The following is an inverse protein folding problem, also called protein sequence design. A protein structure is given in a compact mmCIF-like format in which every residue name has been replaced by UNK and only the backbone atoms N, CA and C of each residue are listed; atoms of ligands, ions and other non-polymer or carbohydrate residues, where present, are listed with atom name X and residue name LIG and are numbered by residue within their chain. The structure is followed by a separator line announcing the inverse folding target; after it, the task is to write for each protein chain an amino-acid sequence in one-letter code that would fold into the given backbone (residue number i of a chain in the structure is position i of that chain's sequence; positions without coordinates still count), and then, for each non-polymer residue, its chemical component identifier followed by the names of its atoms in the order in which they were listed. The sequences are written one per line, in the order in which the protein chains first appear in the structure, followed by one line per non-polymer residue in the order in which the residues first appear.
data_IF_454130929269
#
_entry.id   IF_454130929269
#
_cell.length_a   1.000
_cell.length_b   1.000
_cell.length_c   1.000
_cell.angle_alpha   90.00
_cell.angle_beta   90.00
_cell.angle_gamma   90.00
#
_symmetry.space_group_name_H-M   'P 1'
#
loop_
_entity.id
_entity.type
_entity.pdbx_description
1 polymer ?
#
# COMPACT_ATOMS: atom_id res chain seq x y z
N UNK A 1 36.81 7.11 -5.02
CA UNK A 1 36.32 7.68 -4.82
C UNK A 1 36.27 7.27 -2.92
N UNK A 2 36.39 5.72 -3.00
CA UNK A 2 36.21 5.31 -1.54
C UNK A 2 37.65 5.72 -0.67
N UNK A 3 38.86 5.63 -1.52
CA UNK A 3 39.81 5.51 -0.97
C UNK A 3 40.41 7.15 -0.39
N UNK A 4 39.94 8.12 -1.69
CA UNK A 4 39.81 9.58 -1.20
C UNK A 4 38.99 9.81 0.16
N UNK A 5 37.79 9.23 0.43
CA UNK A 5 37.44 9.71 1.55
C UNK A 5 37.55 9.01 2.89
N UNK A 6 37.85 7.77 2.97
CA UNK A 6 38.90 6.97 3.97
C UNK A 6 40.18 8.24 4.24
N UNK A 7 40.85 8.56 3.33
CA UNK A 7 41.85 9.81 3.73
C UNK A 7 41.29 11.12 4.20
N UNK A 8 40.12 11.59 3.87
CA UNK A 8 40.04 12.63 4.03
C UNK A 8 39.63 12.16 5.89
N UNK A 9 38.40 11.35 5.93
CA UNK A 9 38.02 10.84 7.59
C UNK A 9 39.31 11.03 8.00
N UNK A 10 40.17 10.22 7.92
CA UNK A 10 41.52 9.65 8.60
C UNK A 10 42.43 11.18 9.05
N UNK A 11 42.37 12.00 8.23
CA UNK A 11 43.70 13.04 7.97
C UNK A 11 42.43 14.51 9.20
N UNK A 12 41.14 14.20 8.95
CA UNK A 12 40.50 15.25 10.21
C UNK A 12 40.42 14.85 11.12
N UNK A 13 40.36 13.07 11.44
CA UNK A 13 40.21 12.96 12.81
C UNK A 13 41.75 13.38 13.48
N UNK A 14 43.22 12.97 13.19
CA UNK A 14 43.89 13.07 13.16
C UNK A 14 44.34 14.78 13.91
N UNK A 15 43.74 15.63 12.88
CA UNK A 15 43.60 17.30 13.71
C UNK A 15 42.84 17.21 14.64
N UNK A 16 41.75 16.31 14.50
CA UNK A 16 40.50 16.09 15.86
C UNK A 16 41.63 16.20 17.34
N UNK A 17 41.97 15.00 17.02
CA UNK A 17 43.03 14.51 17.91
C UNK A 17 44.09 15.27 18.76
N UNK A 18 44.53 15.95 17.70
CA UNK A 18 45.79 16.67 18.06
C UNK A 18 45.35 18.07 18.70
N UNK A 19 44.61 18.61 18.07
CA UNK A 19 44.05 20.02 18.83
C UNK A 19 42.90 19.56 20.54
N UNK A 20 42.24 18.08 21.04
CA UNK A 20 42.13 18.02 21.64
C UNK A 20 43.33 17.33 22.67
N UNK A 21 44.32 17.09 21.97
CA UNK A 21 45.37 17.06 23.39
C UNK A 21 46.08 18.53 23.41
N UNK A 22 45.92 19.36 22.45
CA UNK A 22 46.84 20.07 22.73
C UNK A 22 45.86 20.91 23.89
N UNK A 23 44.57 20.98 23.88
CA UNK A 23 43.41 21.59 24.57
C UNK A 23 43.20 21.39 25.85
N UNK A 24 43.41 19.69 26.63
CA UNK A 24 43.37 18.94 27.42
C UNK A 24 44.31 18.65 28.48
N UNK A 25 45.86 19.21 28.15
CA UNK A 25 46.98 19.39 28.30
C UNK A 25 47.23 18.05 29.40
N UNK A 26 46.90 16.81 28.86
CA UNK A 26 46.94 15.61 29.70
C UNK A 26 48.22 14.80 28.68
N UNK A 27 49.21 15.04 29.10
CA UNK A 27 50.55 13.91 28.08
C UNK A 27 50.13 12.62 27.91
N UNK A 28 49.54 11.64 28.86
CA UNK A 28 49.64 10.34 29.03
C UNK A 28 48.31 9.21 28.34
N UNK A 29 47.48 10.51 27.93
CA UNK A 29 46.67 9.46 26.79
C UNK A 29 47.02 8.87 25.41
N UNK A 30 48.04 8.31 25.35
CA UNK A 30 48.08 7.71 23.88
C UNK A 30 47.19 6.36 23.61
N UNK A 31 46.06 7.08 22.77
CA UNK A 31 45.32 6.49 22.25
C UNK A 31 45.56 5.17 21.43
N UNK A 32 46.24 4.42 21.43
CA UNK A 32 46.97 3.74 20.54
C UNK A 32 45.12 3.07 19.64
N UNK A 33 45.13 3.09 18.30
CA UNK A 33 44.39 2.64 17.61
C UNK A 33 44.34 1.22 16.99
N UNK A 34 45.25 0.75 17.31
CA UNK A 34 45.62 -0.71 16.96
C UNK A 34 45.14 -1.91 18.15
N UNK A 35 45.42 -1.28 19.30
CA UNK A 35 44.45 -2.01 20.36
C UNK A 35 43.16 -2.00 20.66
N UNK A 36 42.40 -0.80 20.26
CA UNK A 36 41.08 -0.87 20.00
C UNK A 36 40.40 -2.23 19.80
N UNK A 37 39.43 -3.00 20.66
CA UNK A 37 38.91 -4.19 20.01
C UNK A 37 38.10 -4.42 18.64
N UNK A 38 37.97 -2.56 18.02
CA UNK A 38 36.74 -2.65 16.96
C UNK A 38 37.31 -2.46 15.72
N UNK A 39 38.84 -1.85 16.05
CA UNK A 39 39.51 -1.35 14.84
C UNK A 39 39.96 -2.77 13.87
N UNK A 40 39.65 -3.26 12.51
CA UNK A 40 39.73 -4.08 11.99
C UNK A 40 39.97 -3.43 10.43
N UNK A 41 41.05 -3.34 9.97
CA UNK A 41 42.00 -2.84 8.89
C UNK A 41 41.27 -3.76 7.57
N UNK A 42 40.31 -2.81 6.79
CA UNK A 42 39.00 -2.97 5.71
C UNK A 42 37.98 -3.79 6.36
N UNK A 43 37.71 -3.15 7.39
CA UNK A 43 35.95 -3.28 8.23
C UNK A 43 35.30 -1.81 8.24
N UNK A 44 35.81 -0.80 7.71
CA UNK A 44 36.00 0.27 8.29
C UNK A 44 34.58 1.41 8.29
N UNK A 45 33.14 0.37 7.35
CA UNK A 45 32.23 1.35 7.46
C UNK A 45 31.25 0.57 9.20
N UNK A 46 31.40 -0.11 9.52
CA UNK A 46 30.69 -0.57 10.83
C UNK A 46 30.89 0.14 11.92
N UNK A 47 32.48 0.58 11.92
CA UNK A 47 32.55 1.05 13.69
C UNK A 47 32.44 2.66 13.19
N UNK A 48 32.33 3.18 12.07
CA UNK A 48 32.57 4.83 12.04
C UNK A 48 31.06 5.28 11.47
N UNK A 49 29.88 4.26 11.54
CA UNK A 49 28.36 4.61 11.15
C UNK A 49 27.39 5.21 12.25
N UNK A 50 27.47 6.31 12.61
CA UNK A 50 26.76 7.16 13.99
C UNK A 50 25.63 5.99 14.21
N UNK A 51 24.72 5.50 13.21
CA UNK A 51 23.58 4.99 13.09
C UNK A 51 24.24 3.20 14.28
N UNK A 52 25.26 2.81 13.65
CA UNK A 52 25.82 1.65 14.67
C UNK A 52 25.79 1.90 16.16
N UNK A 53 26.54 2.89 16.89
CA UNK A 53 26.72 3.41 17.61
C UNK A 53 25.74 3.79 18.24
N UNK A 54 24.51 4.05 17.93
CA UNK A 54 23.17 4.48 18.54
C UNK A 54 22.14 3.20 18.65
N UNK A 55 22.60 2.40 17.80
CA UNK A 55 21.68 0.81 17.71
C UNK A 55 22.31 0.46 18.75
N UNK A 56 23.89 0.24 19.00
CA UNK A 56 24.38 -0.62 20.53
C UNK A 56 24.69 0.26 21.28
N UNK A 57 24.09 1.53 21.54
CA UNK A 57 23.61 1.78 23.00
C UNK A 57 22.22 1.93 23.48
N UNK A 58 21.45 1.86 22.41
CA UNK A 58 19.84 1.48 22.46
C UNK A 58 19.97 0.36 23.22
N UNK A 59 20.74 -0.82 22.42
CA UNK A 59 20.61 -2.30 22.98
C UNK A 59 21.11 -2.38 24.26
N UNK A 60 22.02 -1.88 24.07
CA UNK A 60 22.90 -2.05 26.16
C UNK A 60 21.83 -0.74 26.87
N UNK A 61 21.24 -0.34 26.65
CA UNK A 61 19.97 0.16 27.83
C UNK A 61 18.71 -0.85 27.47
N UNK A 62 18.52 -1.50 26.96
CA UNK A 62 17.45 -2.31 26.53
C UNK A 62 15.75 -1.68 25.89
N UNK A 63 16.40 -0.30 25.24
CA UNK A 63 15.55 0.11 24.37
C UNK A 63 14.93 -0.54 23.61
N UNK A 64 13.33 -0.38 23.32
CA UNK A 64 12.79 -0.82 22.10
C UNK A 64 13.33 0.55 20.68
N UNK A 65 13.74 1.11 20.94
CA UNK A 65 13.65 1.88 19.55
C UNK A 65 15.21 1.54 19.42
N UNK A 66 15.64 1.22 18.21
CA UNK A 66 16.96 1.09 17.72
C UNK A 66 17.19 1.84 16.34
N UNK A 67 16.37 2.49 15.98
CA UNK A 67 16.23 3.20 14.80
C UNK A 67 17.66 4.49 14.96
N UNK A 68 18.14 4.70 13.82
CA UNK A 68 19.27 6.16 13.46
C UNK A 68 18.39 6.92 14.46
N UNK A 69 18.82 7.82 14.99
CA UNK A 69 18.68 9.22 15.40
C UNK A 69 19.21 10.53 14.76
N UNK A 70 18.80 11.13 14.37
CA UNK A 70 18.85 12.37 13.76
C UNK A 70 18.75 13.83 14.64
N UNK A 71 19.86 14.21 14.56
CA UNK A 71 19.71 15.49 15.50
C UNK A 71 19.12 16.91 14.29
N UNK A 72 18.06 17.50 14.83
CA UNK A 72 17.81 19.16 13.67
C UNK A 72 18.13 19.76 14.31
N UNK A 73 19.58 20.93 13.98
CA UNK A 73 19.24 21.94 14.43
C UNK A 73 18.44 22.80 15.20
N UNK A 74 18.20 23.77 16.41
CA UNK A 74 17.29 24.50 16.90
C UNK A 74 16.71 25.07 15.89
N UNK A 75 17.28 25.53 15.24
CA UNK A 75 16.63 27.05 13.96
C UNK A 75 16.65 26.57 12.55
N UNK A 76 16.70 25.21 12.66
CA UNK A 76 16.13 24.52 11.55
C UNK A 76 14.35 24.04 11.07
N UNK A 77 13.39 24.56 10.04
CA UNK A 77 12.69 23.79 10.02
C UNK A 77 12.25 22.39 9.78
N UNK A 78 11.72 21.70 11.17
CA UNK A 78 11.59 20.20 11.05
C UNK A 78 10.76 19.45 9.73
N UNK A 79 9.87 20.28 9.48
CA UNK A 79 9.08 19.87 8.24
C UNK A 79 9.96 20.14 6.81
N UNK A 80 11.06 21.21 6.15
CA UNK A 80 11.28 21.35 5.55
C UNK A 80 12.74 19.94 5.78
N UNK A 81 13.41 19.95 6.09
CA UNK A 81 14.49 18.88 6.92
C UNK A 81 13.98 17.31 6.41
N UNK A 82 12.60 17.00 6.91
CA UNK A 82 11.75 16.07 6.44
C UNK A 82 11.69 15.73 4.81
N UNK A 83 11.55 16.95 3.83
CA UNK A 83 11.42 16.94 3.14
C UNK A 83 12.93 16.62 2.49
N UNK A 84 13.89 17.73 2.57
CA UNK A 84 15.21 17.15 2.01
C UNK A 84 15.66 16.19 2.27
N UNK A 85 15.75 15.73 3.73
CA UNK A 85 15.97 13.67 3.77
C UNK A 85 15.08 12.53 2.46
N UNK A 86 14.41 13.68 1.82
CA UNK A 86 13.34 13.07 1.32
C UNK A 86 12.22 11.15 1.72
N UNK A 87 12.27 12.11 2.89
CA UNK A 87 11.20 11.03 3.79
C UNK A 87 9.61 11.20 3.70
N UNK A 88 9.47 12.04 2.96
CA UNK A 88 8.21 12.90 2.51
C UNK A 88 7.51 11.95 0.90
N UNK A 89 6.47 12.11 1.27
CA UNK A 89 5.53 11.99 -0.26
C UNK A 89 5.19 12.97 -0.79
N UNK A 90 5.74 13.92 -0.18
CA UNK A 90 5.28 15.74 -1.16
C UNK A 90 4.20 16.08 -0.17
N UNK A 91 3.70 15.75 1.30
CA UNK A 91 2.98 15.79 2.07
C UNK A 91 3.54 16.34 3.39
N UNK A 92 3.52 17.43 4.15
CA UNK A 92 4.33 17.50 5.54
C UNK A 92 4.35 15.76 6.40
N UNK A 93 4.86 16.12 7.07
CA UNK A 93 5.13 14.33 7.77
C UNK A 93 4.65 15.35 9.57
N UNK A 94 4.48 14.46 10.34
CA UNK A 94 4.52 14.80 11.97
C UNK A 94 6.19 13.77 12.06
N UNK A 95 6.95 14.49 12.68
CA UNK A 95 8.29 14.08 13.10
C UNK A 95 8.24 13.16 13.97
N UNK A 96 9.00 11.87 13.72
CA UNK A 96 8.98 10.72 14.78
C UNK A 96 9.82 11.22 15.26
N UNK A 97 9.56 11.63 16.52
CA UNK A 97 10.35 11.96 18.02
C UNK A 97 10.40 10.61 18.71
N UNK A 98 11.68 10.31 19.51
CA UNK A 98 11.88 8.71 20.23
C UNK A 98 10.18 9.09 20.90
N UNK A 99 9.72 10.22 21.56
CA UNK A 99 8.29 10.15 22.54
C UNK A 99 7.19 9.62 22.11
N UNK A 100 6.95 10.02 20.44
CA UNK A 100 5.91 9.83 20.01
C UNK A 100 5.89 8.38 19.07
N UNK A 101 7.32 8.17 18.95
CA UNK A 101 7.32 6.44 18.19
C UNK A 101 6.85 5.53 19.09
N UNK A 102 7.35 5.77 20.52
CA UNK A 102 7.48 4.91 22.47
C UNK A 102 5.63 5.07 22.16
N UNK A 103 5.00 5.87 22.02
CA UNK A 103 3.62 5.53 22.40
C UNK A 103 2.65 5.00 21.33
N UNK A 104 3.61 5.49 20.31
CA UNK A 104 2.72 4.51 18.56
C UNK A 104 3.48 3.23 18.94
N UNK A 105 4.24 2.40 19.66
CA UNK A 105 4.33 1.12 20.15
C UNK A 105 3.79 1.02 21.06
N UNK A 106 2.93 1.42 21.92
CA UNK A 106 1.58 1.17 22.66
C UNK A 106 0.69 0.44 22.55
N UNK A 107 0.15 0.96 20.48
CA UNK A 107 -0.63 0.34 20.02
C UNK A 107 -0.63 -1.26 19.91
N UNK A 108 0.20 -1.49 20.24
CA UNK A 108 0.70 -3.23 19.90
C UNK A 108 1.26 -3.92 21.12
N UNK A 109 1.12 -5.36 20.91
CA UNK A 109 2.02 -6.14 22.10
C UNK A 109 3.51 -6.51 21.59
N UNK A 110 3.37 -6.66 20.23
CA UNK A 110 4.38 -7.03 19.68
C UNK A 110 5.74 -6.42 19.81
N UNK A 111 6.73 -6.95 19.67
CA UNK A 111 8.27 -6.97 20.51
C UNK A 111 8.81 -5.97 19.04
N UNK A 112 8.86 -4.54 19.05
CA UNK A 112 9.53 -3.47 18.68
C UNK A 112 10.71 -3.71 17.37
N UNK A 113 11.26 -5.11 17.47
CA UNK A 113 12.46 -5.61 16.28
C UNK A 113 12.09 -6.37 16.16
N UNK A 114 11.15 -6.92 16.17
CA UNK A 114 10.10 -8.14 15.38
C UNK A 114 10.34 -7.89 13.68
N UNK A 115 10.89 -8.65 12.84
CA UNK A 115 10.52 -8.32 11.70
C UNK A 115 9.24 -9.29 11.19
N UNK A 116 8.12 -8.30 10.58
CA UNK A 116 7.19 -8.96 9.72
C UNK A 116 6.96 -9.26 8.24
N UNK A 117 7.99 -8.77 7.67
CA UNK A 117 8.74 -9.12 6.27
C UNK A 117 9.91 -8.43 5.90
N UNK A 118 9.99 -8.34 4.34
CA UNK A 118 11.18 -7.68 3.94
C UNK A 118 10.20 -7.20 2.31
N UNK A 119 10.73 -5.58 2.59
CA UNK A 119 9.92 -5.00 1.67
C UNK A 119 10.93 -4.58 0.88
N UNK A 120 10.21 -5.04 -0.41
CA UNK A 120 11.32 -4.88 -2.05
C UNK A 120 10.71 -3.23 -2.57
N UNK A 121 11.68 -2.60 -2.95
CA UNK A 121 12.62 -3.15 -3.83
C UNK A 121 13.80 -2.87 -3.40
N UNK A 122 14.25 -2.46 -2.69
CA UNK A 122 15.47 -2.58 -1.69
C UNK A 122 15.73 -3.90 -0.64
N UNK A 123 15.02 -4.50 -0.79
CA UNK A 123 14.54 -5.57 0.41
C UNK A 123 15.63 -5.40 1.82
N UNK A 124 14.67 -4.30 2.08
CA UNK A 124 14.84 -3.50 3.79
C UNK A 124 13.81 -4.55 4.86
N UNK A 125 14.69 -5.18 5.79
CA UNK A 125 14.16 -5.50 6.61
C UNK A 125 12.88 -4.37 7.63
N UNK A 126 11.50 -5.16 7.71
CA UNK A 126 10.14 -4.18 7.89
C UNK A 126 10.37 -4.81 9.87
N UNK A 127 11.13 -3.83 10.10
CA UNK A 127 10.40 -4.35 11.47
C UNK A 127 9.19 -3.87 12.47
N UNK A 128 8.59 -3.63 13.43
CA UNK A 128 7.65 -2.91 14.28
C UNK A 128 7.77 -1.53 14.44
N UNK A 129 9.12 -1.44 14.94
CA UNK A 129 9.26 -0.01 15.22
C UNK A 129 9.73 0.72 13.64
N UNK A 130 10.04 0.28 12.83
CA UNK A 130 10.13 1.11 11.18
C UNK A 130 8.74 1.23 10.81
N UNK A 131 7.69 0.28 11.07
CA UNK A 131 6.19 0.86 11.12
C UNK A 131 5.70 1.74 11.83
N UNK A 132 5.87 1.92 13.39
CA UNK A 132 5.83 3.31 14.11
C UNK A 132 5.80 3.85 13.69
N UNK A 133 7.64 3.95 13.18
CA UNK A 133 7.91 5.64 12.69
C UNK A 133 7.38 6.23 11.65
N UNK A 134 7.05 4.99 10.67
CA UNK A 134 6.09 5.51 9.28
C UNK A 134 4.24 5.84 9.54
N UNK A 135 3.99 5.36 10.74
CA UNK A 135 2.59 5.29 11.28
C UNK A 135 2.83 6.83 12.45
N UNK A 136 3.83 7.17 12.70
CA UNK A 136 3.94 8.94 12.99
C UNK A 136 4.15 9.65 12.30
N UNK A 137 4.92 9.28 11.50
CA UNK A 137 4.82 10.02 9.66
C UNK A 137 3.90 10.75 9.26
N UNK A 138 2.68 9.08 9.05
CA UNK A 138 1.62 9.64 8.56
C UNK A 138 0.60 10.57 9.75
N UNK A 139 0.55 10.18 10.44
CA UNK A 139 -0.32 11.29 11.93
C UNK A 139 -1.21 10.06 12.43
N UNK A 140 -0.41 8.50 11.99
CA UNK A 140 -1.67 7.87 12.91
C UNK A 140 -1.77 7.49 14.13
N UNK A 141 -3.30 7.26 14.68
CA UNK A 141 -3.05 7.32 16.21
C UNK A 141 -2.52 5.78 16.88
N UNK A 142 -1.91 5.27 17.82
CA UNK A 142 -1.68 3.98 18.27
C UNK A 142 -2.22 3.16 18.09
N UNK A 143 -3.83 3.33 18.07
CA UNK A 143 -4.72 2.57 18.27
C UNK A 143 -4.83 1.45 16.77
N UNK A 144 -4.18 2.21 16.05
CA UNK A 144 -4.32 2.16 14.56
C UNK A 144 -3.34 0.49 13.99
N UNK A 145 -2.03 1.08 14.70
CA UNK A 145 -1.03 -0.11 14.53
C UNK A 145 -1.36 -1.56 14.33
N UNK A 146 -2.60 -1.78 14.85
CA UNK A 146 -2.82 -3.39 14.76
C UNK A 146 -3.36 -3.65 13.22
N UNK A 147 -3.84 -2.89 12.11
CA UNK A 147 -4.35 -2.50 11.09
C UNK A 147 -3.10 -2.25 9.61
N UNK A 148 -2.29 -1.08 10.56
CA UNK A 148 -1.16 -1.00 9.61
C UNK A 148 -0.53 -2.14 9.72
N UNK A 149 -0.16 -2.79 10.52
CA UNK A 149 0.33 -4.09 11.12
C UNK A 149 0.18 -5.00 9.89
N UNK A 150 -0.75 -5.44 10.14
CA UNK A 150 -1.44 -6.11 9.12
C UNK A 150 -0.93 -6.38 7.85
N UNK A 151 -1.32 -4.73 7.05
CA UNK A 151 -1.87 -4.22 5.70
C UNK A 151 -0.08 -4.85 5.16
N UNK A 152 0.73 -4.22 6.07
CA UNK A 152 1.94 -4.14 5.63
C UNK A 152 2.90 -5.95 5.70
N UNK A 153 1.91 -6.65 6.54
CA UNK A 153 2.46 -8.17 6.16
C UNK A 153 1.49 -8.65 4.88
N UNK A 154 0.33 -8.41 5.05
CA UNK A 154 -0.23 -8.66 3.17
C UNK A 154 0.87 -8.32 2.24
N UNK A 155 0.60 -6.90 2.18
CA UNK A 155 2.06 -6.71 1.14
C UNK A 155 2.95 -7.41 1.14
N UNK A 156 3.92 -7.39 1.98
CA UNK A 156 5.03 -8.00 2.31
C UNK A 156 4.88 -9.96 1.62
N UNK A 157 4.04 -10.54 0.98
CA UNK A 157 4.27 -11.40 0.54
C UNK A 157 4.10 -11.44 -0.78
N UNK A 158 4.77 -12.62 -1.46
CA UNK A 158 5.04 -12.94 -2.88
C UNK A 158 3.71 -12.67 -3.63
N UNK A 159 2.78 -13.06 -3.54
CA UNK A 159 1.53 -13.19 -3.98
C UNK A 159 0.60 -11.57 -3.85
N UNK A 160 0.90 -11.17 -2.81
CA UNK A 160 0.70 -9.15 -3.52
C UNK A 160 2.16 -8.82 -4.28
N UNK A 161 3.13 -8.97 -4.67
CA UNK A 161 4.43 -8.74 -5.58
C UNK A 161 4.65 -7.07 -5.32
N UNK A 162 4.90 -6.82 -4.62
CA UNK A 162 4.79 -5.36 -4.33
C UNK A 162 6.24 -4.74 -5.21
N UNK A 163 7.35 -5.46 -5.23
CA UNK A 163 8.03 -5.28 -6.60
C UNK A 163 7.66 -4.72 -7.75
N UNK A 164 6.73 -5.68 -8.50
CA UNK A 164 6.13 -5.50 -9.39
C UNK A 164 5.52 -4.66 -9.35
N UNK A 165 4.50 -4.54 -8.51
CA UNK A 165 3.49 -3.48 -8.24
C UNK A 165 3.92 -1.89 -8.31
N UNK A 166 5.32 -1.61 -7.76
CA UNK A 166 6.37 -0.66 -7.47
C UNK A 166 6.71 -0.04 -9.01
N UNK A 167 7.43 -0.85 -9.56
CA UNK A 167 7.87 -0.90 -11.22
C UNK A 167 7.67 -1.29 -11.92
N UNK A 168 6.45 -1.40 -12.07
CA UNK A 168 4.82 -1.12 -13.13
C UNK A 168 5.28 0.21 -13.68
N UNK A 169 5.35 0.78 -15.24
CA UNK A 169 4.74 1.76 -15.13
C UNK A 169 2.83 2.32 -15.47
N UNK A 170 2.22 1.09 -14.94
CA UNK A 170 1.30 1.75 -14.63
C UNK A 170 0.80 2.31 -13.10
N UNK A 171 -0.38 3.06 -12.97
CA UNK A 171 -0.33 3.61 -11.20
C UNK A 171 -1.02 3.12 -10.53
N UNK A 172 0.28 1.89 -10.37
CA UNK A 172 -0.49 0.74 -9.83
C UNK A 172 -0.19 1.01 -8.12
N UNK A 173 -1.31 0.85 -7.01
CA UNK A 173 -1.13 1.11 -5.92
C UNK A 173 -1.54 0.25 -4.92
N UNK A 174 -1.56 0.40 -3.31
CA UNK A 174 -2.02 -0.79 -2.46
C UNK A 174 -3.86 -0.09 -2.25
N UNK A 175 -5.01 -0.58 -2.42
CA UNK A 175 -6.33 0.17 -1.74
C UNK A 175 -6.78 -1.35 -0.35
N UNK A 176 -6.91 -0.42 0.64
CA UNK A 176 -6.79 -1.23 1.94
C UNK A 176 -8.01 -1.21 1.94
N UNK A 177 -9.18 -2.79 1.94
CA UNK A 177 -10.41 -2.46 2.85
C UNK A 177 -10.09 -3.14 4.36
N UNK A 178 -11.00 -2.80 5.56
CA UNK A 178 -10.94 -3.24 6.67
C UNK A 178 -12.19 -3.59 7.03
N UNK A 179 -12.19 -4.73 7.27
CA UNK A 179 -13.33 -5.61 7.90
C UNK A 179 -13.41 -6.03 9.68
N UNK A 180 -14.56 -6.36 10.10
CA UNK A 180 -15.01 -6.74 11.34
C UNK A 180 -14.94 -5.52 12.26
N UNK A 181 -15.09 -6.25 13.63
CA UNK A 181 -15.38 -4.88 14.85
C UNK A 181 -14.03 -3.72 15.13
N UNK A 182 -12.83 -3.66 14.35
CA UNK A 182 -11.58 -2.95 14.45
C UNK A 182 -12.06 -1.76 14.11
N UNK A 183 -12.98 -1.32 12.85
CA UNK A 183 -13.35 -0.37 12.44
C UNK A 183 -14.58 0.32 13.20
N UNK A 184 -15.14 -0.52 13.77
CA UNK A 184 -15.51 0.70 15.02
C UNK A 184 -14.55 1.19 16.43
N UNK A 185 -14.39 0.12 16.58
CA UNK A 185 -13.33 0.64 17.74
C UNK A 185 -12.26 1.51 17.50
N UNK A 186 -11.61 2.21 15.59
CA UNK A 186 -10.82 2.92 15.73
C UNK A 186 -11.68 4.03 15.16
N UNK A 187 -13.11 3.73 15.07
CA UNK A 187 -13.72 5.00 14.45
C UNK A 187 -13.45 5.32 12.79
N UNK A 188 -12.83 3.97 11.79
CA UNK A 188 -12.99 4.21 10.69
C UNK A 188 -14.75 4.89 9.84
N UNK A 189 -14.14 5.74 8.81
CA UNK A 189 -15.74 5.58 8.12
C UNK A 189 -16.24 4.83 6.98
N UNK A 190 -16.82 3.98 6.80
CA UNK A 190 -17.53 3.45 5.68
C UNK A 190 -18.79 3.84 5.04
N UNK A 191 -19.33 5.15 5.56
CA UNK A 191 -20.57 5.64 5.31
C UNK A 191 -20.35 6.85 4.33
N UNK A 192 -20.84 8.27 4.40
CA UNK A 192 -20.50 9.04 3.77
C UNK A 192 -19.18 9.75 3.59
N UNK A 193 -19.06 9.54 2.35
CA UNK A 193 -17.50 9.97 2.34
C UNK A 193 -16.31 8.78 2.57
N UNK A 194 -17.07 7.64 2.58
CA UNK A 194 -15.79 6.90 2.80
C UNK A 194 -14.74 6.97 2.00
N UNK A 195 -14.48 6.95 0.85
CA UNK A 195 -13.32 6.47 0.38
C UNK A 195 -12.38 8.34 0.03
N UNK A 196 -13.52 9.41 0.51
CA UNK A 196 -12.84 10.82 0.65
C UNK A 196 -12.03 10.97 1.53
N UNK A 197 -12.01 12.05 1.73
CA UNK A 197 -11.20 12.80 2.80
C UNK A 197 -11.85 13.04 4.53
N UNK A 198 -11.57 12.88 5.40
CA UNK A 198 -11.82 13.73 6.83
C UNK A 198 -12.00 12.58 8.18
N UNK A 199 -11.88 11.47 7.46
CA UNK A 199 -11.54 10.37 8.80
C UNK A 199 -9.95 9.68 8.54
N UNK A 200 -9.72 10.36 10.05
CA UNK A 200 -8.02 10.33 10.26
C UNK A 200 -7.44 9.06 9.80
N UNK A 201 -8.62 7.79 10.51
CA UNK A 201 -8.02 6.44 10.70
C UNK A 201 -7.67 6.02 8.49
N UNK A 202 -8.78 6.57 7.98
CA UNK A 202 -9.02 6.00 6.63
C UNK A 202 -8.04 6.82 5.84
N UNK A 203 -7.89 8.16 5.81
CA UNK A 203 -6.38 8.75 5.67
C UNK A 203 -5.46 8.02 6.05
N UNK A 204 -5.05 7.99 7.10
CA UNK A 204 -3.52 7.59 7.98
C UNK A 204 -3.03 6.60 7.84
N UNK A 205 -3.91 5.76 8.15
CA UNK A 205 -3.54 3.97 7.74
C UNK A 205 -3.25 3.97 5.80
N UNK A 206 -3.88 3.90 5.32
CA UNK A 206 -3.38 3.86 4.13
C UNK A 206 -2.22 4.56 3.57
N UNK A 207 -1.91 5.69 4.63
CA UNK A 207 -0.33 6.50 4.19
C UNK A 207 0.08 5.76 4.73
N UNK A 208 0.45 5.74 5.53
CA UNK A 208 1.32 4.92 6.53
C UNK A 208 2.18 3.98 6.02
N UNK A 209 1.42 2.46 5.17
CA UNK A 209 1.43 1.37 4.61
C UNK A 209 2.40 2.27 2.99
N UNK A 210 1.84 3.37 2.36
CA UNK A 210 2.58 3.65 1.22
C UNK A 210 3.76 4.62 2.19
N UNK A 211 3.60 4.87 2.93
CA UNK A 211 5.31 5.28 3.72
C UNK A 211 6.04 4.28 4.06
N UNK A 212 5.75 3.18 4.67
CA UNK A 212 6.70 2.14 4.62
C UNK A 212 6.94 1.59 3.53
N UNK A 213 6.34 0.92 2.31
CA UNK A 213 6.73 0.98 0.78
C UNK A 213 7.92 1.72 0.41
N UNK A 214 8.01 3.51 0.65
CA UNK A 214 9.06 3.93 0.27
C UNK A 214 10.06 4.37 0.64
N UNK A 215 9.77 4.68 2.13
CA UNK A 215 11.02 4.87 3.32
C UNK A 215 11.77 3.66 3.42
N UNK A 216 11.35 2.01 3.69
CA UNK A 216 11.39 1.22 4.16
C UNK A 216 11.94 0.23 2.47
N UNK A 217 11.40 0.09 2.19
CA UNK A 217 11.39 -0.50 0.91
C UNK A 217 11.91 -0.05 -0.56
N UNK A 218 12.04 1.81 -0.93
CA UNK A 218 13.05 2.55 -1.26
C UNK A 218 12.00 2.95 -2.67
N UNK A 219 10.87 2.54 -2.60
CA UNK A 219 10.20 2.67 -3.68
C UNK A 219 9.49 4.16 -3.60
N UNK A 220 10.84 4.87 -4.71
CA UNK A 220 10.37 6.45 -4.64
C UNK A 220 10.67 6.79 -6.01
N UNK A 221 9.69 7.54 -6.43
CA UNK A 221 9.52 8.10 -8.17
C UNK A 221 10.77 7.96 -8.47
N UNK A 222 10.66 8.12 -9.79
CA UNK A 222 11.92 8.56 -10.51
C UNK A 222 13.04 7.09 -10.62
N UNK A 223 13.10 6.45 -9.18
CA UNK A 223 13.96 5.57 -8.81
C UNK A 223 13.50 3.74 -9.56
N UNK A 224 12.90 3.59 -8.48
CA UNK A 224 12.48 1.96 -8.67
C UNK A 224 11.03 2.14 -9.14
N UNK A 225 10.04 3.51 -8.39
CA UNK A 225 8.46 3.60 -8.93
C UNK A 225 8.79 4.31 -10.00
N UNK A 226 8.38 3.50 -11.38
CA UNK A 226 7.94 3.75 -12.66
C UNK A 226 6.62 4.42 -13.05
N UNK A 227 6.19 4.55 -11.79
CA UNK A 227 4.17 4.87 -12.78
C UNK A 227 4.39 6.22 -13.65
N UNK A 228 4.09 6.21 -15.21
CA UNK A 228 4.21 7.09 -16.12
C UNK A 228 3.17 8.52 -15.71
N UNK A 229 2.12 8.73 -14.96
CA UNK A 229 1.46 9.30 -14.63
C UNK A 229 1.14 9.72 -13.03
N UNK A 230 1.76 8.22 -12.13
CA UNK A 230 1.24 8.29 -10.92
C UNK A 230 -0.74 7.94 -10.76
N UNK A 231 -0.92 8.45 -9.91
CA UNK A 231 -1.95 8.31 -8.80
C UNK A 231 -2.35 8.68 -7.69
N UNK A 232 -3.42 9.26 -7.36
CA UNK A 232 -4.03 9.65 -6.10
C UNK A 232 -4.01 8.92 -5.27
N UNK A 233 -4.08 7.31 -5.65
CA UNK A 233 -4.02 6.49 -4.43
C UNK A 233 -2.78 5.39 -3.99
N UNK A 234 -1.82 6.63 -4.60
CA UNK A 234 -0.48 6.42 -4.13
C UNK A 234 -0.14 7.17 -3.04
N UNK A 235 -1.01 8.03 -2.25
CA UNK A 235 -0.60 8.86 -1.06
C UNK A 235 -1.49 8.25 -0.11
N UNK A 236 -2.42 7.45 0.05
CA UNK A 236 -3.46 7.07 0.35
C UNK A 236 -4.46 6.11 0.21
N UNK A 237 -4.94 5.05 0.19
CA UNK A 237 -6.51 4.48 0.05
C UNK A 237 -7.12 3.14 0.86
N UNK A 238 -7.60 3.71 1.99
CA UNK A 238 -8.15 2.49 3.02
C UNK A 238 -9.30 3.47 3.81
N UNK A 239 -10.24 2.09 3.42
CA UNK A 239 -11.66 2.55 3.74
C UNK A 239 -12.09 1.26 4.55
N UNK A 240 -13.35 1.27 5.52
CA UNK A 240 -13.80 0.16 5.76
C UNK A 240 -14.94 -0.11 4.92
N UNK A 241 -15.18 -1.46 4.90
CA UNK A 241 -16.60 -1.96 4.30
C UNK A 241 -17.70 -1.62 5.58
N UNK A 242 -18.86 -1.17 4.89
CA UNK A 242 -20.16 -0.91 5.60
C UNK A 242 -21.04 -2.41 5.81
N UNK A 243 -20.49 -3.62 6.68
CA UNK A 243 -21.30 -4.41 7.29
C UNK A 243 -22.48 -4.41 7.39
N UNK A 244 -23.02 -3.93 8.01
CA UNK A 244 -24.58 -3.50 8.70
C UNK A 244 -25.43 -3.10 7.45
N UNK A 245 -24.75 -2.19 6.31
CA UNK A 245 -25.56 -2.31 5.58
C UNK A 245 -25.60 -3.39 3.97
N UNK A 246 -24.56 -4.34 4.45
CA UNK A 246 -24.43 -5.39 3.38
C UNK A 246 -25.12 -6.39 3.59
N UNK A 247 -26.05 -6.39 2.82
CA UNK A 247 -26.83 -7.82 2.98
C UNK A 247 -26.66 -9.42 2.47
N UNK A 248 -25.12 -9.22 1.81
CA UNK A 248 -24.58 -10.50 1.30
C UNK A 248 -23.29 -10.56 2.47
N UNK A 249 -22.85 -11.71 2.56
CA UNK A 249 -21.21 -11.69 2.94
C UNK A 249 -20.46 -10.97 3.34
N UNK A 250 -20.22 -10.61 4.42
CA UNK A 250 -18.71 -9.12 4.54
C UNK A 250 -17.82 -10.03 3.28
N UNK A 251 -16.77 -8.90 2.85
CA UNK A 251 -15.44 -9.51 2.41
C UNK A 251 -14.82 -10.69 2.95
N UNK A 252 -14.68 -10.24 4.17
CA UNK A 252 -13.64 -11.30 5.44
C UNK A 252 -14.05 -12.39 5.17
N UNK A 253 -15.64 -13.11 5.59
CA UNK A 253 -15.93 -14.24 5.82
C UNK A 253 -16.47 -14.72 4.44
N UNK A 254 -16.37 -14.34 3.55
CA UNK A 254 -16.74 -14.81 1.74
C UNK A 254 -14.84 -15.27 1.52
N UNK A 255 -14.06 -14.52 2.04
CA UNK A 255 -12.74 -14.51 2.01
C UNK A 255 -12.08 -15.89 3.28
N UNK A 256 -13.19 -16.57 3.81
CA UNK A 256 -12.49 -17.50 4.63
C UNK A 256 -12.53 -17.40 6.29
N UNK A 257 -12.76 -15.94 6.70
CA UNK A 257 -12.50 -15.72 8.05
C UNK A 257 -13.99 -15.62 9.00
N UNK A 258 -14.07 -15.71 10.41
CA UNK A 258 -14.77 -15.88 10.98
C UNK A 258 -15.25 -14.37 10.96
N UNK A 259 -17.00 -14.42 11.12
CA UNK A 259 -17.52 -13.00 10.95
C UNK A 259 -17.09 -11.78 11.94
N UNK A 260 -16.73 -12.96 13.33
CA UNK A 260 -16.25 -11.86 14.75
C UNK A 260 -14.54 -11.02 14.16
N UNK A 261 -13.80 -12.21 13.38
CA UNK A 261 -12.23 -11.46 13.18
C UNK A 261 -12.56 -9.88 12.64
N UNK A 262 -11.76 -9.39 13.07
CA UNK A 262 -10.74 -8.25 11.90
C UNK A 262 -10.05 -8.51 11.18
N UNK A 263 -10.13 -7.87 10.08
CA UNK A 263 -9.37 -8.80 8.75
C UNK A 263 -9.12 -7.32 7.80
N UNK A 264 -7.70 -7.19 7.04
CA UNK A 264 -7.24 -6.49 6.37
C UNK A 264 -7.68 -7.23 4.76
N UNK A 265 -7.83 -5.98 3.86
CA UNK A 265 -7.54 -7.59 2.27
C UNK A 265 -7.19 -5.73 1.91
N UNK A 266 -5.93 -6.66 0.95
CA UNK A 266 -5.53 -5.49 0.69
C UNK A 266 -5.08 -5.96 -1.01
N UNK A 267 -5.45 -5.09 -1.81
CA UNK A 267 -5.58 -4.88 -3.56
C UNK A 267 -4.83 -4.38 -4.14
N UNK A 268 -4.34 -4.56 -5.19
CA UNK A 268 -3.59 -3.79 -6.65
C UNK A 268 -4.24 -2.87 -7.06
N UNK A 269 -4.46 -1.90 -7.31
CA UNK A 269 -5.73 -1.20 -7.93
C UNK A 269 -4.58 -0.38 -9.03
N UNK A 270 -5.07 -0.12 -9.99
CA UNK A 270 -4.12 0.85 -10.99
C UNK A 270 -4.80 2.36 -11.32
N UNK A 271 -6.33 2.42 -10.96
CA UNK A 271 -6.85 3.73 -11.36
C UNK A 271 -8.32 3.62 -10.35
N UNK A 272 -9.03 4.44 -10.97
CA UNK A 272 -10.43 4.97 -9.91
C UNK A 272 -10.63 5.75 -8.46
N UNK A 273 -11.71 5.75 -7.68
CA UNK A 273 -12.44 5.32 -8.28
C UNK A 273 -13.58 6.02 -9.34
N UNK A 274 -13.98 5.10 -10.02
CA UNK A 274 -14.64 5.51 -11.56
C UNK A 274 -16.39 5.19 -11.00
N UNK A 275 -16.48 6.07 -11.23
CA UNK A 275 -18.40 6.44 -10.82
C UNK A 275 -19.12 5.57 -11.76
N UNK A 276 -20.17 4.68 -11.23
CA UNK A 276 -21.04 4.16 -11.63
C UNK A 276 -22.08 5.34 -11.40
N UNK A 277 -22.78 5.70 -12.03
CA UNK A 277 -23.62 6.67 -12.11
C UNK A 277 -25.10 5.53 -12.92
N UNK A 278 -26.35 5.28 -11.91
CA UNK A 278 -27.57 4.59 -12.37
C UNK A 278 -28.59 5.21 -11.31
N UNK A 279 -29.13 6.23 -11.64
CA UNK A 279 -30.71 6.73 -10.98
C UNK A 279 -31.85 5.93 -11.32
N UNK A 280 -31.98 5.47 -12.25
CA UNK A 280 -33.43 4.79 -13.48
C UNK A 280 -33.63 3.80 -13.24
N UNK A 281 -32.54 2.54 -13.31
CA UNK A 281 -32.91 1.68 -12.57
C UNK A 281 -33.84 1.06 -12.10
N UNK A 282 -34.72 -0.06 -11.99
CA UNK A 282 -35.50 0.05 -10.75
C UNK A 282 -35.54 -1.81 -10.64
N UNK A 283 -34.69 -2.69 -11.60
CA UNK A 283 -34.86 -4.02 -11.19
C UNK A 283 -33.46 -4.17 -11.10
N UNK A 284 -32.84 -5.14 -10.27
CA UNK A 284 -31.82 -5.92 -9.77
C UNK A 284 -30.82 -5.93 -11.59
N UNK A 285 -31.68 -6.61 -12.11
CA UNK A 285 -30.93 -7.24 -13.62
C UNK A 285 -30.13 -5.80 -14.44
N UNK A 286 -31.38 -4.75 -14.52
CA UNK A 286 -30.75 -3.70 -14.90
C UNK A 286 -29.81 -2.97 -14.93
N UNK A 287 -29.83 -2.65 -13.08
CA UNK A 287 -28.32 -2.16 -12.44
C UNK A 287 -27.28 -3.03 -12.54
N UNK A 288 -27.51 -3.91 -12.58
CA UNK A 288 -26.13 -5.48 -12.77
C UNK A 288 -25.86 -4.85 -14.38
N UNK A 289 -26.46 -4.88 -15.02
CA UNK A 289 -25.99 -4.55 -16.84
C UNK A 289 -25.43 -3.42 -16.97
N UNK A 290 -25.61 -1.84 -16.08
CA UNK A 290 -25.22 -0.93 -15.95
C UNK A 290 -24.04 -1.18 -15.54
N UNK A 291 -23.91 -1.33 -14.27
CA UNK A 291 -22.75 -2.02 -13.80
C UNK A 291 -21.41 -2.63 -15.17
N UNK A 292 -22.28 -3.63 -15.48
CA UNK A 292 -21.38 -4.37 -16.36
C UNK A 292 -20.75 -3.95 -17.80
N UNK A 293 -21.45 -2.99 -18.27
CA UNK A 293 -21.49 -2.07 -18.97
C UNK A 293 -20.41 -0.71 -18.84
N UNK A 294 -20.43 -0.67 -17.58
CA UNK A 294 -19.21 0.68 -16.92
C UNK A 294 -17.81 -0.19 -17.23
N UNK A 295 -17.85 -0.99 -16.23
CA UNK A 295 -16.91 -2.36 -16.10
C UNK A 295 -16.05 -2.50 -17.01
N UNK A 296 -16.97 -2.69 -18.14
CA UNK A 296 -15.92 -3.02 -19.87
C UNK A 296 -14.93 -1.86 -20.45
N UNK A 297 -15.34 -1.01 -19.64
CA UNK A 297 -14.20 0.46 -19.94
C UNK A 297 -13.08 0.24 -19.07
N UNK A 298 -12.91 -0.71 -18.09
CA UNK A 298 -11.43 -1.16 -17.45
C UNK A 298 -10.33 -1.27 -18.38
N UNK A 299 -9.27 -0.51 -18.13
CA UNK A 299 -8.45 -0.64 -19.51
C UNK A 299 -8.53 0.29 -20.56
N UNK A 300 -9.46 -0.25 -21.61
CA UNK A 300 -9.89 -0.30 -22.32
C UNK A 300 -10.97 -1.16 -23.12
N UNK A 301 -12.15 -0.93 -23.98
CA UNK A 301 -13.48 -1.93 -23.95
C UNK A 301 -12.59 -2.71 -24.78
N UNK A 302 -11.30 -3.26 -25.72
CA UNK A 302 -10.92 -4.64 -25.88
C UNK A 302 -9.66 -4.86 -25.44
N UNK A 303 -9.84 -4.29 -24.09
CA UNK A 303 -8.76 -5.33 -23.11
C UNK A 303 -9.36 -6.04 -22.07
N UNK A 304 -9.64 -7.34 -22.49
CA UNK A 304 -9.96 -8.34 -21.75
C UNK A 304 -9.30 -9.81 -20.70
N UNK A 305 -9.81 -10.23 -19.89
CA UNK A 305 -9.17 -11.24 -19.22
C UNK A 305 -7.61 -10.90 -18.79
N UNK A 306 -7.49 -9.86 -18.34
CA UNK A 306 -6.31 -10.03 -17.63
C UNK A 306 -5.82 -9.43 -16.27
N UNK A 307 -7.29 -8.68 -15.80
CA UNK A 307 -7.09 -7.69 -14.66
C UNK A 307 -8.49 -7.92 -13.53
N UNK A 308 -8.33 -7.31 -12.30
CA UNK A 308 -9.46 -7.96 -11.56
C UNK A 308 -9.88 -6.59 -11.17
N UNK A 309 -11.16 -6.10 -10.34
CA UNK A 309 -12.09 -4.96 -10.19
C UNK A 309 -12.26 -5.17 -8.57
N UNK A 310 -12.33 -3.81 -8.04
CA UNK A 310 -12.57 -3.57 -6.85
C UNK A 310 -14.17 -2.95 -6.54
N UNK A 311 -15.29 -3.49 -6.89
CA UNK A 311 -16.69 -3.00 -7.08
C UNK A 311 -16.98 -2.62 -5.91
N UNK A 312 -16.81 -0.86 -5.35
CA UNK A 312 -17.74 -0.50 -4.35
C UNK A 312 -19.22 0.07 -4.11
N UNK A 313 -20.55 -0.50 -3.65
CA UNK A 313 -21.87 -0.92 -4.21
C UNK A 313 -22.11 0.39 -3.07
N UNK A 314 -23.05 1.47 -3.33
CA UNK A 314 -23.35 1.72 -2.46
C UNK A 314 -24.91 1.31 -1.74
N UNK A 315 -25.03 2.03 -0.36
CA UNK A 315 -26.18 1.43 0.13
C UNK A 315 -27.79 1.79 -1.00
N UNK A 316 -28.05 2.41 -1.42
CA UNK A 316 -29.45 2.90 -2.13
C UNK A 316 -29.06 1.73 -3.81
N UNK A 317 -28.00 1.45 -4.08
CA UNK A 317 -27.73 0.67 -5.13
C UNK A 317 -27.87 -0.93 -4.03
N UNK A 318 -27.69 -1.36 -3.54
CA UNK A 318 -28.01 -2.26 -2.56
C UNK A 318 -29.24 -2.93 -2.63
N UNK A 319 -30.01 -1.61 -2.39
CA UNK A 319 -31.46 -1.67 -1.80
C UNK A 319 -32.33 -1.67 -3.53
N UNK A 320 -31.82 -1.36 -3.82
CA UNK A 320 -32.04 -1.92 -5.74
C UNK A 320 -32.01 -3.32 -5.61
N UNK A 321 -30.63 -3.64 -5.92
CA UNK A 321 -30.23 -5.24 -5.96
C UNK A 321 -31.04 -6.10 -5.10
N UNK A 322 -31.32 -5.67 -3.66
CA UNK A 322 -32.25 -6.27 -3.12
C UNK A 322 -33.71 -6.41 -3.26
N UNK A 323 -34.45 -5.88 -3.86
CA UNK A 323 -35.65 -6.19 -4.03
C UNK A 323 -35.99 -7.17 -4.92
N UNK A 324 -35.23 -7.59 -5.95
CA UNK A 324 -34.99 -9.07 -6.31
C UNK A 324 -33.87 -9.87 -6.19
N UNK A 325 -33.75 -9.83 -4.58
CA UNK A 325 -33.11 -10.72 -3.67
C UNK A 325 -31.91 -11.06 -4.70
N UNK A 326 -31.47 -10.12 -5.66
CA UNK A 326 -30.25 -10.63 -6.31
C UNK A 326 -28.65 -10.89 -5.14
N UNK A 327 -27.60 -11.75 -5.26
CA UNK A 327 -27.02 -12.38 -4.29
C UNK A 327 -25.74 -12.13 -5.34
N UNK A 328 -24.65 -11.58 -4.28
CA UNK A 328 -23.31 -10.91 -4.88
C UNK A 328 -23.13 -11.90 -6.33
N UNK A 329 -23.22 -13.92 -6.23
CA UNK A 329 -22.77 -14.42 -7.31
C UNK A 329 -23.64 -14.16 -8.97
N UNK A 330 -25.28 -13.73 -8.35
CA UNK A 330 -25.66 -13.16 -9.30
C UNK A 330 -25.48 -12.10 -9.87
N UNK A 331 -25.16 -11.11 -8.95
CA UNK A 331 -24.37 -9.31 -9.06
C UNK A 331 -22.75 -9.89 -10.40
N UNK A 332 -22.27 -10.67 -10.11
CA UNK A 332 -20.84 -11.28 -10.75
C UNK A 332 -21.28 -11.64 -12.34
N UNK A 333 -22.33 -12.78 -12.12
CA UNK A 333 -22.55 -13.49 -13.00
C UNK A 333 -23.09 -12.03 -14.43
N UNK A 334 -23.70 -11.34 -13.74
CA UNK A 334 -24.49 -10.75 -14.48
C UNK A 334 -23.78 -9.08 -15.39
N UNK A 335 -22.77 -8.68 -14.48
CA UNK A 335 -21.79 -8.13 -14.33
C UNK A 335 -21.10 -8.75 -15.66
N UNK A 336 -20.27 -9.76 -15.58
CA UNK A 336 -19.59 -11.13 -16.75
C UNK A 336 -19.95 -10.80 -17.97
N UNK A 337 -22.17 -11.36 -18.13
CA UNK A 337 -22.54 -11.55 -19.08
C UNK A 337 -22.49 -10.08 -20.11
N UNK A 338 -22.93 -8.79 -19.26
CA UNK A 338 -22.80 -7.55 -20.16
C UNK A 338 -21.86 -6.93 -20.28
N UNK A 339 -20.43 -7.76 -19.35
CA UNK A 339 -19.22 -7.22 -20.44
C UNK A 339 -18.31 -8.15 -21.17
N UNK A 340 -18.68 -9.10 -21.41
CA UNK A 340 -18.95 -10.14 -22.66
C UNK A 340 -18.50 -9.19 -23.92
N UNK A 341 -17.92 -9.65 -25.25
CA UNK A 341 -18.24 -9.19 -26.38
C UNK A 341 -17.06 -10.41 -27.25
N UNK A 342 -18.32 -10.28 -28.41
CA UNK A 342 -17.20 -11.30 -29.42
C UNK A 342 -15.85 -11.25 -29.71
N UNK A 343 -14.75 -11.92 -29.73
CA UNK A 343 -13.41 -11.96 -30.00
C UNK A 343 -13.47 -10.92 -31.32
N UNK A 344 -14.20 -11.21 -32.11
CA UNK A 344 -14.34 -10.00 -33.53
C UNK A 344 -14.21 -9.03 -32.95
N UNK A 345 -15.11 -8.25 -32.38
CA UNK A 345 -15.13 -7.03 -31.57
C UNK A 345 -13.98 -6.40 -30.70
N UNK A 346 -13.30 -7.50 -30.26
CA UNK A 346 -12.02 -7.43 -29.59
C UNK A 346 -10.80 -7.48 -30.32
N UNK A 347 -10.62 -7.21 -32.13
CA UNK A 347 -9.91 -7.18 -32.73
C UNK A 347 -9.80 -5.64 -32.69
N UNK A 348 -8.62 -5.13 -33.07
CA UNK A 348 -7.92 -3.73 -33.28
C UNK A 348 -8.17 -3.06 -34.66
N UNK A 349 -8.75 -2.39 -34.95
CA UNK A 349 -9.41 -1.30 -36.44
C UNK A 349 -8.98 0.35 -35.92
N UNK A 350 -9.47 0.88 -37.44
CA UNK A 350 -9.25 2.08 -37.33
C UNK A 350 -9.68 3.01 -36.15
N UNK A 351 -10.74 2.69 -35.62
CA UNK A 351 -11.81 3.33 -34.23
C UNK A 351 -10.57 3.52 -33.20
N UNK A 352 -9.88 1.65 -32.98
CA UNK A 352 -8.78 1.71 -31.57
C UNK A 352 -8.45 0.47 -31.84
N UNK A 353 -6.69 0.80 -32.18
CA UNK A 353 -6.22 0.40 -32.16
C UNK A 353 -5.37 -0.88 -30.65
N UNK A 354 -6.05 -0.75 -30.10
CA UNK A 354 -6.50 -1.66 -29.13
C UNK A 354 -6.58 -2.91 -29.39
N UNK A 355 -5.97 -4.22 -28.23
CA UNK A 355 -6.63 -5.55 -28.39
C UNK A 355 -6.05 -6.61 -28.94
N UNK A 356 -6.68 -6.99 -29.19
CA UNK A 356 -6.49 -8.58 -30.43
C UNK A 356 -5.83 -7.90 -31.47
N UNK A 357 -4.35 -8.38 -32.35
CA UNK A 357 -3.40 -7.81 -33.48
C UNK A 357 -4.14 -8.52 -34.53
N UNK A 358 -5.01 -7.66 -35.86
CA UNK A 358 -5.29 -8.44 -36.42
C UNK A 358 -5.08 -9.06 -37.40
N UNK A 359 -3.53 -9.47 -37.33
CA UNK A 359 -2.80 -10.68 -37.81
C UNK A 359 -2.95 -11.57 -37.36
N UNK A 360 -3.18 -11.54 -36.12
CA UNK A 360 -3.47 -12.69 -34.58
C UNK A 360 -5.03 -13.43 -35.11
N UNK A 361 -6.34 -12.07 -35.12
CA UNK A 361 -7.56 -12.72 -35.75
C UNK A 361 -7.53 -12.98 -37.16
N UNK A 362 -6.84 -13.15 -38.12
CA UNK A 362 -6.90 -13.51 -39.68
C UNK A 362 -6.54 -15.22 -39.33
N UNK A 363 -6.08 -15.79 -38.55
CA UNK A 363 -5.23 -16.84 -38.13
C UNK A 363 -6.72 -17.68 -37.83
N UNK A 364 -7.42 -16.92 -36.89
CA UNK A 364 -8.92 -17.75 -36.24
C UNK A 364 -9.72 -17.99 -37.36
N UNK A 365 -10.22 -19.43 -36.96
CA UNK A 365 -12.31 -19.59 -37.58
C UNK A 365 -13.06 -18.77 -37.10
N UNK A 366 -13.96 -18.33 -37.89
CA UNK A 366 -15.21 -17.66 -37.72
C UNK A 366 -16.17 -18.04 -36.42
N UNK A 367 -16.15 -19.17 -36.08
CA UNK A 367 -16.27 -19.87 -35.07
C UNK A 367 -15.41 -19.32 -33.42
N UNK A 368 -14.05 -19.08 -33.40
CA UNK A 368 -13.30 -18.49 -32.52
C UNK A 368 -13.72 -17.14 -32.18
N UNK A 369 -13.84 -16.29 -33.40
CA UNK A 369 -14.13 -15.20 -33.57
C UNK A 369 -15.75 -14.87 -33.30
N UNK A 370 -16.13 -15.64 -33.55
CA UNK A 370 -17.81 -15.58 -32.88
C UNK A 370 -17.83 -15.97 -31.08
N UNK A 371 -16.78 -16.67 -30.84
CA UNK A 371 -17.31 -16.73 -29.10
C UNK A 371 -16.82 -15.68 -27.93
N UNK A 372 -17.85 -15.42 -27.09
CA UNK A 372 -17.77 -14.48 -26.41
C UNK A 372 -16.72 -14.84 -25.58
N UNK A 373 -16.14 -13.99 -25.36
CA UNK A 373 -14.83 -13.65 -24.20
C UNK A 373 -14.99 -12.63 -23.37
N UNK A 374 -15.03 -13.40 -22.04
CA UNK A 374 -15.58 -12.44 -20.26
C UNK A 374 -14.51 -11.70 -20.59
N UNK A 375 -14.90 -10.31 -19.90
CA UNK A 375 -14.09 -9.22 -19.87
C UNK A 375 -13.31 -9.59 -18.08
N UNK A 376 -13.59 -10.17 -17.35
CA UNK A 376 -13.24 -10.68 -16.41
C UNK A 376 -12.73 -11.98 -17.01
N UNK A 377 -11.19 -12.74 -16.45
CA UNK A 377 -11.02 -13.92 -16.15
C UNK A 377 -12.12 -15.13 -15.55
N UNK A 378 -12.74 -14.63 -13.99
CA UNK A 378 -13.46 -15.19 -13.81
C UNK A 378 -14.47 -14.38 -13.00
N UNK A 379 -15.61 -14.97 -12.37
CA UNK A 379 -16.05 -13.99 -11.68
C UNK A 379 -15.66 -13.38 -10.29
N UNK A 380 -14.88 -14.24 -9.67
CA UNK A 380 -14.05 -14.14 -8.29
C UNK A 380 -12.73 -12.86 -8.82
N UNK A 381 -12.84 -12.63 -9.56
CA UNK A 381 -12.05 -11.22 -10.06
C UNK A 381 -13.24 -9.73 -9.87
N UNK A 382 -13.83 -10.16 -9.92
CA UNK A 382 -15.00 -8.99 -9.29
C UNK A 382 -15.21 -8.91 -7.72
N UNK A 383 -14.36 -8.32 -7.10
CA UNK A 383 -14.52 -8.12 -5.68
C UNK A 383 -15.68 -7.02 -5.48
N UNK A 384 -16.55 -7.41 -4.42
CA UNK A 384 -17.67 -6.57 -4.06
C UNK A 384 -17.35 -5.98 -2.69
N UNK A 385 -17.73 -5.10 -2.35
CA UNK A 385 -17.87 -4.71 -1.05
C UNK A 385 -18.59 -3.35 -0.84
N UNK A 386 -19.65 -3.21 0.10
CA UNK A 386 -20.50 -1.99 0.54
C UNK A 386 -19.98 -1.21 1.31
N UNK A 387 -19.80 0.42 0.92
CA UNK A 387 -19.57 1.64 1.82
C UNK A 387 -20.21 2.86 0.87
N UNK A 388 -20.13 4.04 1.23
CA UNK A 388 -20.71 4.77 0.85
C UNK A 388 -21.87 5.67 1.66
N UNK A 389 -22.49 6.96 1.12
CA UNK A 389 -23.87 7.43 1.63
C UNK A 389 -25.02 6.61 1.59
N UNK A 390 -25.88 6.85 2.60
CA UNK A 390 -27.35 5.87 2.45
C UNK A 390 -28.47 6.45 0.87
N UNK A 391 -28.04 7.81 0.78
CA UNK A 391 -28.43 8.69 0.00
C UNK A 391 -27.56 8.71 -1.54
N UNK A 392 -27.95 8.50 -2.73
CA UNK A 392 -26.95 8.51 -3.57
C UNK A 392 -26.63 7.82 -4.69
N UNK A 393 -27.33 7.80 -5.75
CA UNK A 393 -27.53 6.16 -6.60
C UNK A 393 -25.54 6.01 -7.24
N UNK A 394 -24.50 6.23 -6.95
CA UNK A 394 -23.49 6.41 -7.15
C UNK A 394 -22.54 5.54 -6.49
N UNK A 395 -22.49 3.74 -7.21
CA UNK A 395 -21.65 3.07 -7.00
C UNK A 395 -20.30 3.73 -7.45
N UNK A 396 -19.02 2.77 -7.34
CA UNK A 396 -17.99 3.21 -8.07
C UNK A 396 -16.94 1.64 -7.83
N UNK A 397 -16.09 2.16 -9.17
CA UNK A 397 -15.10 0.41 -8.61
C UNK A 397 -13.83 1.02 -9.42
N UNK A 398 -12.32 0.65 -8.48
CA UNK A 398 -11.45 0.91 -8.62
C UNK A 398 -10.85 -0.68 -9.92
N UNK A 399 -10.11 0.33 -10.47
CA UNK A 399 -9.34 -1.32 -11.64
C UNK A 399 -8.19 -1.78 -10.97
N UNK A 400 -8.16 -2.74 -11.18
CA UNK A 400 -7.04 -4.08 -11.07
C UNK A 400 -5.83 -3.67 -11.79
N UNK A 401 -4.57 -4.49 -11.23
CA UNK A 401 -3.63 -4.66 -12.32
C UNK A 401 -3.76 -6.09 -12.56
N UNK A 402 -2.76 -6.22 -13.14
CA UNK A 402 -2.65 -7.35 -13.92
C UNK A 402 -2.78 -8.83 -12.53
N UNK A 403 -3.43 -9.93 -12.77
CA UNK A 403 -3.80 -10.46 -11.62
C UNK A 403 -3.35 -11.88 -11.92
N UNK A 404 -3.16 -12.80 -10.78
CA UNK A 404 -3.18 -13.77 -11.20
C UNK A 404 -1.07 -14.24 -10.32
N UNK A 405 -0.57 -15.41 -11.06
CA UNK A 405 0.95 -15.66 -10.82
C UNK A 405 2.06 -14.81 -11.32
N UNK A 406 1.74 -14.02 -12.39
CA UNK A 406 2.90 -12.93 -13.40
C UNK A 406 2.05 -11.26 -12.59
N UNK A 407 1.24 -11.64 -12.23
CA UNK A 407 0.60 -10.12 -11.10
C UNK A 407 0.83 -9.75 -9.71
N UNK A 408 -0.48 -9.75 -9.42
CA UNK A 408 -0.89 -9.32 -7.68
C UNK A 408 -2.14 -10.57 -7.49
N UNK A 409 -1.97 -10.87 -6.58
CA UNK A 409 -3.39 -11.54 -6.21
C UNK A 409 -3.82 -10.28 -5.12
N UNK A 410 -4.78 -10.09 -4.66
CA UNK A 410 -5.44 -9.74 -3.09
C UNK A 410 -5.34 -10.52 -2.21
N UNK A 411 -4.37 -10.13 -1.29
CA UNK A 411 -4.16 -11.13 0.31
C UNK A 411 -4.62 -9.77 1.26
N UNK A 412 -5.41 -10.48 2.37
CA UNK A 412 -6.31 -10.71 3.37
C UNK A 412 -5.11 -11.34 4.84
N UNK A 413 -5.47 -10.70 5.77
CA UNK A 413 -4.68 -11.24 6.95
C UNK A 413 -5.82 -10.54 8.32
N UNK A 414 -5.52 -11.63 9.39
CA UNK A 414 -5.98 -11.06 10.38
C UNK A 414 -5.52 -10.24 11.25
N UNK A 415 -6.15 -9.52 11.71
CA UNK A 415 -5.21 -8.34 12.47
C UNK A 415 -6.03 -8.82 14.04
N UNK A 416 -4.57 -9.13 14.29
CA UNK A 416 -3.77 -9.11 15.89
C UNK A 416 -4.50 -8.21 16.77
N UNK A 417 -5.00 -7.94 17.78
CA UNK A 417 -5.45 -7.03 18.51
C UNK A 417 -5.17 -6.96 19.94
#
# INVERSE_FOLDING_TARGET
VTDTLIGFVRDEWQDLLQRMSTEFASPEVQLDWQSLPQWRPGCGSLSVDPSNADRLRAEAENSPIRARKIAIGGQDDEFEFMFDQGFSDGLPLVPPTPERVLRMLEGTRRDAQEIVGVMAPNLGEVTIEKIAINAVMAGCKPQYMPVVIAAVEAISTDDYNVHGVMATTMGASPVIVVNGPIRHQIGMNMGLGALGQGNRANATIGRAVRLVIRNVGGAKPGQTERSVLGNPMKFTMCFAEWEERNPWQPMHVERGFDASDSVVTVFTMTSGPSLIVDQESRSADALAGTMGQTLEGIYNPKAHFATNCLLVVVPEHVDTLMRDNYSKADLRRRIQETSSRPVRELVGDDVSGAGIKPSAAAAMSEEALDRMMPKFRTEDDIHIVVAGGEAGKFSAAFHGWVTGSIGSIPVSRKIDI
#
